data_IF_941702602281
#
_entry.id   IF_941702602281
#
_cell.length_a   1.000
_cell.length_b   1.000
_cell.length_c   1.000
_cell.angle_alpha   90.00
_cell.angle_beta   90.00
_cell.angle_gamma   90.00
#
_symmetry.space_group_name_H-M   'P 1'
#
loop_
_entity.id
_entity.type
_entity.pdbx_description
1 polymer ?
#
# COMPACT_ATOMS: atom_id res chain seq x y z
N UNK A 1 14.36 2.97 -11.67
CA UNK A 1 12.81 2.70 -10.67
C UNK A 1 12.45 1.94 -9.92
N UNK A 2 13.16 1.89 -8.90
CA UNK A 2 13.26 0.89 -7.86
C UNK A 2 12.77 1.09 -6.12
N UNK A 3 12.34 2.29 -6.00
CA UNK A 3 12.10 2.36 -4.29
C UNK A 3 10.74 2.85 -3.84
N UNK A 4 10.07 2.80 -4.94
CA UNK A 4 8.47 2.90 -4.42
C UNK A 4 7.91 1.74 -3.89
N UNK A 5 8.15 0.34 -4.65
CA UNK A 5 7.65 -0.81 -3.88
C UNK A 5 8.23 -1.08 -2.54
N UNK A 6 9.34 -0.86 -3.01
CA UNK A 6 9.71 -1.03 -1.20
C UNK A 6 9.30 -0.46 0.17
N UNK A 7 9.18 1.28 -0.35
CA UNK A 7 8.30 1.62 0.16
C UNK A 7 7.11 1.14 1.00
N UNK A 8 6.01 0.77 -0.04
CA UNK A 8 4.75 0.33 0.27
C UNK A 8 5.07 -1.34 0.88
N UNK A 9 5.68 -2.11 0.71
CA UNK A 9 5.83 -3.11 0.95
C UNK A 9 6.45 -2.91 3.20
N UNK A 10 7.59 -1.94 3.15
CA UNK A 10 7.39 -1.70 4.52
C UNK A 10 6.69 -0.98 5.31
N UNK A 11 6.26 -0.16 4.86
CA UNK A 11 4.43 0.36 5.36
C UNK A 11 3.37 -0.49 5.67
N UNK A 12 3.21 -1.60 5.01
CA UNK A 12 2.80 -2.69 5.34
C UNK A 12 3.01 -3.92 6.20
N UNK A 13 4.16 -4.31 5.86
CA UNK A 13 5.08 -4.96 7.41
C UNK A 13 4.95 -4.15 8.89
N UNK A 14 5.20 -2.92 9.05
CA UNK A 14 5.34 -1.92 9.99
C UNK A 14 4.29 -1.75 10.73
N UNK A 15 2.69 -1.35 9.58
CA UNK A 15 1.63 -1.17 10.23
C UNK A 15 1.34 -2.69 10.56
N UNK A 16 1.27 -3.40 9.80
CA UNK A 16 1.19 -5.13 9.95
C UNK A 16 1.28 -6.01 11.97
N UNK A 17 2.97 -5.49 12.01
CA UNK A 17 3.43 -5.98 13.13
C UNK A 17 2.83 -4.75 14.49
N UNK A 18 2.05 -3.80 14.23
CA UNK A 18 1.87 -2.63 15.08
C UNK A 18 -0.10 -3.19 15.41
N UNK A 19 -0.78 -4.11 14.45
CA UNK A 19 -1.80 -4.64 14.29
C UNK A 19 -2.11 -5.41 15.14
N UNK A 20 -0.79 -6.49 15.23
CA UNK A 20 -0.74 -7.54 16.23
C UNK A 20 -0.51 -7.00 17.36
N UNK A 21 0.76 -6.05 17.98
CA UNK A 21 1.06 -5.27 19.05
C UNK A 21 -0.12 -4.64 19.74
N UNK A 22 -1.00 -3.83 18.99
CA UNK A 22 -1.74 -2.72 19.74
C UNK A 22 -2.76 -3.44 20.73
N UNK A 23 -2.96 -4.78 20.41
CA UNK A 23 -3.76 -5.69 21.20
C UNK A 23 -3.56 -6.61 22.19
N UNK A 24 -1.87 -6.41 21.96
CA UNK A 24 -1.35 -7.14 23.18
C UNK A 24 -1.28 -6.49 24.34
N UNK A 25 -0.83 -4.87 23.53
CA UNK A 25 -0.77 -3.78 25.18
C UNK A 25 -2.28 -3.39 25.73
N UNK A 26 -3.59 -3.87 25.32
CA UNK A 26 -4.97 -3.76 25.37
C UNK A 26 -5.44 -2.20 24.85
N UNK A 27 -4.51 -1.61 24.19
CA UNK A 27 -4.90 -0.53 23.67
C UNK A 27 -6.45 0.10 22.61
N UNK A 28 -6.73 -1.16 22.20
CA UNK A 28 -7.36 -1.92 21.07
C UNK A 28 -8.14 -2.40 20.74
N UNK A 29 -9.32 -2.62 21.02
CA UNK A 29 -10.10 -4.34 20.68
C UNK A 29 -9.64 -4.84 19.44
N UNK A 30 -9.56 -6.15 19.54
CA UNK A 30 -9.35 -6.96 18.56
C UNK A 30 -10.26 -6.71 17.13
N UNK A 31 -11.30 -6.68 18.18
CA UNK A 31 -12.83 -6.61 16.73
C UNK A 31 -12.56 -5.43 16.05
N UNK A 32 -12.00 -4.07 16.73
CA UNK A 32 -11.63 -2.61 15.78
C UNK A 32 -10.33 -2.56 14.92
N UNK A 33 -9.31 -3.53 15.20
CA UNK A 33 -7.72 -3.38 14.62
C UNK A 33 -8.22 -4.16 13.58
N UNK A 34 -8.51 -5.30 13.71
CA UNK A 34 -8.74 -6.33 11.95
C UNK A 34 -9.22 -5.61 11.23
N UNK A 35 -10.63 -5.06 11.14
CA UNK A 35 -11.51 -3.88 10.26
C UNK A 35 -10.91 -2.96 9.65
N UNK A 36 -9.81 -2.07 10.51
CA UNK A 36 -8.62 -1.27 10.56
C UNK A 36 -7.90 -1.50 9.28
N UNK A 37 -7.32 -2.64 9.85
CA UNK A 37 -6.12 -3.48 9.21
C UNK A 37 -6.49 -3.80 7.56
N UNK A 38 -7.19 -3.83 7.37
CA UNK A 38 -7.91 -4.85 6.04
C UNK A 38 -8.12 -3.30 5.31
N UNK A 39 -8.89 -2.61 5.68
CA UNK A 39 -8.99 -1.03 5.18
C UNK A 39 -7.66 -0.14 4.78
N UNK A 40 -6.18 -0.69 5.70
CA UNK A 40 -5.67 0.07 4.83
C UNK A 40 -4.78 -0.73 4.38
N UNK A 41 -4.84 -2.64 3.93
CA UNK A 41 -4.81 -2.99 2.52
C UNK A 41 -5.17 -2.19 1.47
N UNK A 42 -5.95 -2.09 1.54
CA UNK A 42 -6.98 -1.60 0.38
C UNK A 42 -6.69 -0.46 0.10
N UNK A 43 -6.27 0.42 0.58
CA UNK A 43 -6.13 1.39 0.35
C UNK A 43 -4.37 1.89 -0.18
N UNK A 44 -3.99 0.84 0.71
CA UNK A 44 -2.04 0.86 0.04
C UNK A 44 -2.42 0.09 -1.56
N UNK A 45 -2.81 -1.00 -1.25
CA UNK A 45 -3.33 -2.12 -3.03
C UNK A 45 -4.00 -0.87 -4.15
N UNK A 46 -4.87 0.14 -3.30
CA UNK A 46 -5.39 1.03 -4.74
C UNK A 46 -4.37 2.03 -5.00
N UNK A 47 -3.39 2.79 -3.74
CA UNK A 47 -2.39 3.08 -4.78
C UNK A 47 -1.52 2.47 -5.47
N UNK A 48 -0.98 1.73 -5.37
CA UNK A 48 -0.22 0.72 -6.04
C UNK A 48 -0.25 0.40 -6.89
N UNK A 49 -1.94 0.09 -7.14
CA UNK A 49 -2.78 -0.15 -8.67
C UNK A 49 -2.73 1.28 -9.83
N UNK A 50 -2.75 2.38 -8.71
CA UNK A 50 -2.58 3.88 -9.79
C UNK A 50 -1.44 4.00 -9.62
N UNK A 51 -0.44 3.68 -9.05
CA UNK A 51 0.76 4.34 -9.85
C UNK A 51 1.59 3.00 -10.58
N UNK A 52 0.75 2.07 -10.90
CA UNK A 52 0.99 1.10 -12.21
C UNK A 52 0.30 1.71 -13.30
N UNK A 53 -0.86 2.20 -13.10
CA UNK A 53 -1.27 2.68 -13.85
C UNK A 53 -1.27 3.40 -14.56
N UNK A 54 -0.14 5.04 -13.88
CA UNK A 54 0.08 5.74 -14.10
C UNK A 54 1.57 5.73 -15.25
N UNK A 55 1.92 4.64 -14.29
CA UNK A 55 3.38 3.99 -15.28
C UNK A 55 3.15 3.76 -16.74
N UNK A 56 1.84 3.17 -16.91
CA UNK A 56 1.30 2.00 -18.00
C UNK A 56 1.18 3.75 -19.47
N UNK A 57 0.45 4.83 -18.52
CA UNK A 57 -0.33 5.72 -19.24
C UNK A 57 1.42 6.81 -20.47
N UNK A 58 1.86 7.24 -18.97
CA UNK A 58 3.51 6.83 -19.56
C UNK A 58 4.09 6.87 -20.57
N UNK A 59 4.51 5.48 -20.05
CA UNK A 59 4.64 4.00 -21.40
C UNK A 59 3.80 4.63 -22.93
N UNK A 60 3.32 4.74 -22.95
CA UNK A 60 2.10 4.92 -24.32
C UNK A 60 1.99 6.24 -24.86
N UNK A 61 2.37 7.10 -24.04
CA UNK A 61 2.84 8.57 -24.55
C UNK A 61 4.09 8.74 -25.55
N UNK A 62 5.00 8.55 -24.35
CA UNK A 62 6.08 8.29 -25.39
C UNK A 62 6.85 7.46 -26.72
N UNK A 63 5.90 6.03 -26.89
CA UNK A 63 5.96 5.94 -27.97
C UNK A 63 4.83 6.36 -29.62
N UNK A 64 4.28 7.38 -28.87
CA UNK A 64 3.59 8.32 -29.83
C UNK A 64 3.96 9.84 -30.21
N UNK A 65 5.41 10.16 -29.14
CA UNK A 65 6.40 11.19 -29.78
C UNK A 65 7.59 10.88 -30.27
N UNK A 66 7.67 9.41 -31.01
CA UNK A 66 8.66 9.05 -31.69
C UNK A 66 8.67 8.55 -32.67
N UNK A 67 6.98 8.77 -33.52
CA UNK A 67 6.84 8.42 -34.65
C UNK A 67 6.17 10.13 -35.26
#
# INVERSE_FOLDING_TARGET
MLRGWKLTVFGVVIVGATAVIAPLLHLVPFAKTIPLFILFLLFVSSLEIMEWTKRRVVKSKKHKKTL
#
